data_IF_670971973829
#
_entry.id   IF_670971973829
#
_cell.length_a   1.000
_cell.length_b   1.000
_cell.length_c   1.000
_cell.angle_alpha   90.00
_cell.angle_beta   90.00
_cell.angle_gamma   90.00
#
_symmetry.space_group_name_H-M   'P 1'
#
loop_
_entity.id
_entity.type
_entity.pdbx_description
1 polymer ?
#
# COMPACT_ATOMS: atom_id res chain seq x y z
N UNK A 1 -15.09 16.48 -1.87
CA UNK A 1 -13.60 16.18 -1.06
C UNK A 1 -12.68 15.90 -1.52
N UNK A 2 -11.45 16.32 -1.20
CA UNK A 2 -10.20 16.14 -2.10
C UNK A 2 -9.66 15.20 -2.18
N UNK A 3 -9.38 14.42 -3.37
CA UNK A 3 -8.59 13.50 -3.00
C UNK A 3 -7.27 13.19 -2.52
N UNK A 4 -6.53 12.60 -1.60
CA UNK A 4 -5.47 12.46 -1.18
C UNK A 4 -4.04 12.59 -2.16
N UNK A 5 -3.07 13.12 -1.58
CA UNK A 5 -2.25 13.30 -2.44
C UNK A 5 -1.39 12.12 -3.19
N UNK A 6 -1.27 11.00 -2.27
CA UNK A 6 -0.91 9.93 -2.18
C UNK A 6 -1.35 8.64 -3.24
N UNK A 7 -2.76 8.93 -3.27
CA UNK A 7 -3.99 8.34 -3.96
C UNK A 7 -3.75 8.47 -5.28
N UNK A 8 -3.45 10.16 -5.75
CA UNK A 8 -3.71 10.69 -6.63
C UNK A 8 -2.24 9.88 -7.45
N UNK A 9 -1.20 10.11 -6.95
CA UNK A 9 -0.01 9.26 -7.32
C UNK A 9 0.05 7.24 -7.57
N UNK A 10 -0.34 7.11 -6.61
CA UNK A 10 -0.98 5.20 -7.26
C UNK A 10 -1.47 5.25 -7.99
N UNK A 11 -2.75 6.05 -8.32
CA UNK A 11 -3.67 5.90 -9.49
C UNK A 11 -2.26 6.18 -10.70
N UNK A 12 -1.96 7.19 -10.87
CA UNK A 12 -1.15 8.01 -12.03
C UNK A 12 0.11 7.05 -12.03
N UNK A 13 0.62 6.42 -11.29
CA UNK A 13 2.43 5.48 -11.59
C UNK A 13 1.40 4.27 -12.10
N UNK A 14 0.22 3.83 -11.52
CA UNK A 14 0.02 2.02 -12.37
C UNK A 14 -0.41 2.84 -13.41
N UNK A 15 -1.43 3.57 -13.85
CA UNK A 15 -1.68 4.15 -14.97
C UNK A 15 -0.45 4.18 -16.06
N UNK A 16 1.07 4.20 -15.96
CA UNK A 16 1.65 4.06 -16.55
C UNK A 16 2.36 2.55 -17.29
N UNK A 17 1.41 1.51 -17.02
CA UNK A 17 1.57 0.09 -17.55
C UNK A 17 3.31 -0.47 -16.84
N UNK A 18 3.50 -0.29 -15.91
CA UNK A 18 4.96 -0.39 -15.79
C UNK A 18 5.04 -1.98 -15.85
N UNK A 19 4.29 -3.24 -16.05
CA UNK A 19 4.29 -4.09 -15.52
C UNK A 19 3.99 -5.35 -16.67
N UNK A 20 5.58 -5.84 -16.77
CA UNK A 20 5.70 -6.65 -18.05
C UNK A 20 5.20 -8.37 -17.50
N UNK A 21 4.35 -8.76 -18.43
CA UNK A 21 4.39 -10.03 -18.17
C UNK A 21 5.68 -11.23 -19.16
N UNK A 22 5.07 -12.47 -18.62
CA UNK A 22 6.22 -13.22 -19.18
C UNK A 22 5.73 -13.49 -20.56
N UNK A 23 4.92 -12.65 -21.33
CA UNK A 23 4.59 -12.84 -22.94
C UNK A 23 5.07 -11.41 -23.30
N UNK A 24 5.57 -10.57 -22.51
CA UNK A 24 5.80 -8.96 -22.81
C UNK A 24 4.78 -8.66 -23.19
N UNK A 25 3.65 -8.61 -22.53
CA UNK A 25 2.45 -7.84 -22.66
C UNK A 25 2.46 -6.67 -21.39
N UNK A 26 2.56 -5.48 -21.48
CA UNK A 26 2.32 -4.43 -20.65
C UNK A 26 0.94 -4.17 -20.40
N UNK A 27 1.16 -4.19 -18.31
CA UNK A 27 -0.09 -3.93 -17.77
C UNK A 27 -0.38 -3.09 -16.59
N UNK A 28 -1.20 -2.25 -16.08
CA UNK A 28 -1.10 -1.49 -15.43
C UNK A 28 -1.60 -1.91 -14.59
N UNK A 29 -2.04 -3.48 -13.70
CA UNK A 29 -1.88 -3.89 -12.82
C UNK A 29 -1.95 -5.48 -13.00
N UNK A 30 -1.25 -6.63 -12.08
CA UNK A 30 -0.77 -7.65 -12.46
C UNK A 30 -0.81 -8.36 -11.29
N UNK A 31 -1.18 -9.47 -11.14
CA UNK A 31 -1.80 -10.09 -9.30
C UNK A 31 -0.65 -11.03 -9.18
N UNK A 32 0.12 -11.19 -9.95
CA UNK A 32 1.71 -11.67 -9.85
C UNK A 32 3.07 -10.67 -9.65
N UNK A 33 2.63 -9.42 -9.87
CA UNK A 33 3.33 -7.97 -9.58
C UNK A 33 3.38 -7.49 -8.12
N UNK A 34 4.30 -7.14 -7.60
CA UNK A 34 4.22 -6.44 -6.50
C UNK A 34 4.51 -5.12 -6.85
N UNK A 35 4.61 -4.94 -7.60
CA UNK A 35 4.67 -2.90 -8.28
C UNK A 35 3.38 -2.16 -7.48
N UNK A 36 2.18 -2.59 -7.52
CA UNK A 36 1.10 -1.92 -7.08
C UNK A 36 0.98 -2.03 -5.59
N UNK A 37 1.80 -2.48 -4.69
CA UNK A 37 2.15 -2.74 -3.31
C UNK A 37 3.28 -2.32 -3.33
N UNK A 38 4.01 -2.29 -3.82
CA UNK A 38 5.51 -0.96 -3.59
C UNK A 38 4.87 -0.07 -3.71
N UNK A 39 4.39 0.42 -4.88
CA UNK A 39 3.32 1.68 -5.63
C UNK A 39 3.05 2.68 -4.30
N UNK A 40 1.90 1.74 -3.64
CA UNK A 40 1.18 2.54 -2.75
C UNK A 40 1.92 2.46 -1.12
N UNK A 41 3.24 1.65 -0.81
CA UNK A 41 4.13 1.70 0.17
C UNK A 41 4.89 2.71 0.00
N UNK A 42 5.27 3.13 -1.27
CA UNK A 42 6.07 4.59 -1.63
C UNK A 42 4.82 5.27 -1.35
N UNK A 43 3.92 5.83 -1.84
CA UNK A 43 3.25 6.81 -1.70
C UNK A 43 2.55 7.39 -0.27
N UNK A 44 2.53 5.88 0.64
CA UNK A 44 2.35 6.53 2.12
C UNK A 44 3.11 6.29 2.60
N UNK A 45 4.32 5.99 2.55
CA UNK A 45 5.43 7.22 3.11
C UNK A 45 6.01 8.41 3.09
N UNK A 46 5.66 8.54 1.62
CA UNK A 46 5.97 10.19 1.38
C UNK A 46 4.48 11.03 1.85
N UNK A 47 3.42 10.65 2.03
CA UNK A 47 2.50 11.12 2.98
C UNK A 47 2.62 11.29 4.57
N UNK A 48 3.05 10.36 5.18
CA UNK A 48 3.99 10.18 6.11
C UNK A 48 4.85 10.92 6.54
N UNK A 49 5.73 10.97 5.57
CA UNK A 49 7.00 12.58 5.92
C UNK A 49 6.22 13.80 5.71
N UNK A 50 5.22 14.05 4.88
CA UNK A 50 4.49 15.46 4.95
C UNK A 50 3.83 15.76 6.20
N UNK A 51 3.32 14.30 6.81
CA UNK A 51 2.16 14.60 7.89
C UNK A 51 2.88 14.29 8.97
N UNK A 52 4.51 13.71 9.24
CA UNK A 52 4.66 13.54 10.68
C UNK A 52 5.51 14.26 10.97
N UNK A 53 5.73 15.26 11.57
CA UNK A 53 6.82 16.38 11.87
C UNK A 53 7.96 15.21 13.05
N UNK A 54 7.47 14.47 13.61
CA UNK A 54 8.44 13.44 14.45
C UNK A 54 9.00 12.61 13.70
N UNK A 55 8.44 11.86 12.29
CA UNK A 55 9.05 11.22 10.81
C UNK A 55 10.13 11.62 10.40
N UNK A 56 9.43 13.04 10.64
CA UNK A 56 10.82 13.71 9.54
C UNK A 56 12.12 13.92 10.67
N UNK A 57 12.03 14.70 11.41
CA UNK A 57 13.25 14.77 12.56
C UNK A 57 14.25 13.75 12.80
N UNK A 58 13.35 12.47 12.97
CA UNK A 58 14.10 11.06 12.80
C UNK A 58 14.35 10.67 11.55
N UNK A 59 13.96 11.17 10.50
CA UNK A 59 14.58 10.51 9.38
C UNK A 59 15.76 12.09 9.30
N UNK A 60 15.88 12.88 9.00
CA UNK A 60 16.93 13.92 9.27
C UNK A 60 18.04 13.76 10.03
N UNK A 61 17.44 12.85 11.52
CA UNK A 61 18.85 12.36 12.36
C UNK A 61 19.49 11.19 12.06
N UNK A 62 19.27 10.45 10.89
CA UNK A 62 19.25 9.49 10.11
C UNK A 62 19.16 8.01 11.31
N UNK A 63 17.95 8.15 12.41
CA UNK A 63 17.60 7.17 13.39
C UNK A 63 16.50 6.33 12.94
N UNK A 64 16.09 6.58 11.64
CA UNK A 64 14.83 5.44 11.20
C UNK A 64 15.55 5.39 9.77
N UNK A 65 15.24 3.80 8.75
CA UNK A 65 15.18 3.74 8.03
C UNK A 65 14.08 2.71 7.28
N UNK A 66 13.87 2.75 6.00
CA UNK A 66 12.67 1.57 5.75
C UNK A 66 13.40 0.47 5.05
N UNK A 67 11.96 -0.34 4.79
CA UNK A 67 12.27 -1.58 4.10
C UNK A 67 11.05 -1.85 3.67
N UNK A 68 11.10 -3.14 2.63
CA UNK A 68 10.37 -3.34 1.14
C UNK A 68 10.48 -5.03 1.25
N UNK A 69 9.42 -5.70 1.34
CA UNK A 69 9.28 -6.92 1.58
C UNK A 69 10.13 -7.28 2.09
N UNK A 70 9.76 -7.11 3.53
CA UNK A 70 10.88 -6.81 4.75
C UNK A 70 10.02 -8.29 5.35
N UNK A 71 10.92 -9.69 5.45
CA UNK A 71 10.42 -10.91 6.31
C UNK A 71 10.34 -10.20 7.70
N UNK A 72 9.15 -10.76 8.68
CA UNK A 72 9.46 -10.74 9.90
C UNK A 72 8.59 -12.00 10.24
N UNK A 73 8.89 -12.33 11.88
CA UNK A 73 9.00 -13.56 12.28
C UNK A 73 8.28 -13.65 13.61
N UNK A 74 6.92 -14.49 13.84
CA UNK A 74 5.97 -14.48 14.77
C UNK A 74 6.94 -15.64 16.12
N UNK A 75 7.78 -14.90 16.56
CA UNK A 75 8.23 -15.43 17.37
C UNK A 75 7.29 -17.00 18.14
N UNK A 76 6.18 -16.32 18.52
CA UNK A 76 5.43 -17.41 19.06
C UNK A 76 4.75 -18.95 18.70
N UNK A 77 4.67 -18.67 17.56
CA UNK A 77 4.32 -19.78 16.81
C UNK A 77 5.17 -20.04 14.92
N UNK A 78 6.45 -19.30 15.28
CA UNK A 78 7.51 -19.96 14.46
C UNK A 78 7.50 -19.48 13.04
N UNK A 79 6.58 -18.29 12.46
CA UNK A 79 6.03 -18.49 11.13
C UNK A 79 6.50 -16.76 10.77
N UNK A 80 6.62 -16.96 9.27
CA UNK A 80 7.63 -16.24 8.69
C UNK A 80 6.62 -15.22 8.33
N UNK A 81 6.50 -13.97 7.61
CA UNK A 81 5.80 -13.31 7.03
C UNK A 81 6.68 -11.79 6.43
N UNK A 82 6.50 -11.94 4.91
CA UNK A 82 6.91 -10.58 4.24
C UNK A 82 6.06 -9.61 4.17
N UNK A 83 6.69 -8.25 4.53
CA UNK A 83 5.63 -6.97 4.74
C UNK A 83 5.80 -5.74 3.84
N UNK A 84 5.24 -5.65 3.22
CA UNK A 84 5.32 -4.75 2.24
C UNK A 84 6.21 -3.65 2.52
N UNK A 85 5.70 -3.03 3.65
CA UNK A 85 6.68 -2.25 4.06
C UNK A 85 7.04 -1.95 5.66
N UNK A 86 7.81 -1.60 5.93
CA UNK A 86 8.48 -1.17 7.46
C UNK A 86 8.99 -0.24 7.67
N UNK A 87 9.31 0.68 8.33
CA UNK A 87 9.84 1.37 9.02
C UNK A 87 10.36 1.03 10.50
N UNK A 88 11.87 1.52 10.53
CA UNK A 88 12.51 0.56 12.19
C UNK A 88 13.78 1.53 12.17
N UNK A 89 14.28 0.71 13.33
CA UNK A 89 15.45 1.53 13.87
C UNK A 89 16.51 0.98 12.95
N UNK A 90 17.61 1.63 12.78
CA UNK A 90 18.76 0.50 11.64
C UNK A 90 19.74 1.79 10.71
N UNK A 91 20.71 1.26 10.87
CA UNK A 91 21.78 1.92 9.70
C UNK A 91 21.54 2.26 8.65
N UNK A 92 21.44 3.36 8.24
CA UNK A 92 21.12 3.34 6.30
C UNK A 92 22.07 2.84 5.72
N UNK A 93 21.68 2.40 4.71
CA UNK A 93 22.61 1.60 3.26
C UNK A 93 23.14 2.67 2.96
N UNK A 94 24.30 2.53 2.32
CA UNK A 94 25.11 3.18 1.80
C UNK A 94 24.90 3.70 0.58
N UNK A 95 24.19 3.53 -0.30
CA UNK A 95 24.18 3.47 -1.55
C UNK A 95 22.80 4.52 -2.09
N UNK A 96 23.05 5.39 -3.46
CA UNK A 96 22.03 6.31 -3.70
C UNK A 96 20.85 5.51 -4.00
N UNK A 97 20.36 4.48 -4.54
CA UNK A 97 18.78 3.95 -4.82
C UNK A 97 18.36 3.51 -3.49
N UNK A 98 19.65 3.59 -1.97
CA UNK A 98 18.35 3.21 -0.90
C UNK A 98 17.56 4.55 -0.60
N UNK A 99 17.91 5.48 -1.31
CA UNK A 99 16.93 6.92 -0.38
C UNK A 99 15.44 6.42 -1.12
N UNK A 100 14.57 6.79 -0.27
CA UNK A 100 12.97 7.00 -1.08
C UNK A 100 12.79 7.44 -2.07
N UNK A 101 13.47 9.15 -2.10
CA UNK A 101 13.25 9.32 -3.71
C UNK A 101 14.18 8.41 -5.06
N UNK A 102 15.40 7.87 -4.59
CA UNK A 102 15.87 7.09 -5.31
C UNK A 102 15.19 5.86 -5.64
N UNK A 103 14.64 5.05 -5.15
CA UNK A 103 13.83 4.00 -4.95
C UNK A 103 12.31 4.18 -5.93
N UNK A 104 11.60 5.47 -5.64
CA UNK A 104 10.53 5.91 -6.33
C UNK A 104 11.19 5.85 -7.68
N UNK A 105 12.40 6.59 -8.33
CA UNK A 105 12.53 6.58 -9.44
C UNK A 105 12.72 5.44 -10.00
N UNK A 106 13.86 4.51 -9.32
CA UNK A 106 13.66 3.15 -9.88
C UNK A 106 12.53 2.30 -10.22
N UNK A 107 11.28 2.54 -9.21
CA UNK A 107 10.14 1.53 -9.65
C UNK A 107 9.32 2.42 -10.67
N UNK A 108 9.90 3.58 -10.78
CA UNK A 108 8.86 4.80 -11.66
C UNK A 108 7.56 5.45 -11.78
N UNK A 109 8.05 5.82 -10.15
CA UNK A 109 6.65 6.22 -9.64
C UNK A 109 6.65 7.97 -10.39
N UNK A 110 5.23 8.07 -10.75
CA UNK A 110 5.22 9.77 -11.53
C UNK A 110 4.35 10.37 -10.79
N UNK A 111 5.45 11.19 -10.60
CA UNK A 111 5.16 12.68 -9.99
C UNK A 111 4.94 13.87 -10.77
N UNK A 112 4.06 15.01 -10.06
CA UNK A 112 3.68 16.40 -11.13
C UNK A 112 5.23 17.25 -10.50
N UNK A 113 5.19 18.32 -11.22
CA UNK A 113 6.58 18.88 -10.74
C UNK A 113 6.22 19.51 -9.44
N UNK A 114 5.01 20.10 -9.05
CA UNK A 114 4.75 20.01 -7.53
C UNK A 114 5.54 19.05 -6.51
N UNK A 115 5.10 18.46 -6.99
CA UNK A 115 4.98 16.73 -5.94
C UNK A 115 6.31 16.36 -5.85
N UNK A 116 7.24 16.50 -7.05
CA UNK A 116 8.93 16.26 -7.10
C UNK A 116 9.48 17.25 -6.43
N UNK A 117 9.10 19.19 -6.12
CA UNK A 117 9.50 19.76 -5.55
C UNK A 117 9.48 19.29 -3.95
N UNK A 118 8.15 19.40 -3.49
CA UNK A 118 7.47 18.84 -2.18
C UNK A 118 9.01 17.77 -2.06
N UNK A 119 8.96 16.19 -2.58
CA UNK A 119 9.70 15.18 -2.14
C UNK A 119 11.14 15.79 -2.06
N UNK A 120 11.70 16.82 -3.13
CA UNK A 120 13.09 16.98 -2.68
C UNK A 120 13.27 18.43 -1.11
N UNK A 121 11.96 19.02 -0.98
CA UNK A 121 12.44 19.47 0.37
C UNK A 121 11.92 18.50 1.70
N UNK A 122 11.70 17.60 1.72
CA UNK A 122 11.63 16.30 2.14
C UNK A 122 13.33 15.76 3.39
N UNK A 123 13.51 15.56 3.92
CA UNK A 123 14.32 15.06 4.74
C UNK A 123 14.98 13.81 3.82
N UNK A 124 15.81 13.21 3.73
CA UNK A 124 15.83 11.68 3.20
C UNK A 124 16.03 10.87 3.92
N UNK A 125 15.23 9.65 3.26
CA UNK A 125 14.80 8.46 4.14
C UNK A 125 15.71 7.82 3.55
N UNK A 126 16.46 6.88 3.99
CA UNK A 126 16.72 5.57 3.68
C UNK A 126 16.58 4.22 3.67
N UNK A 127 16.69 3.56 2.89
CA UNK A 127 16.67 2.04 3.01
C UNK A 127 17.45 1.38 4.33
N UNK A 128 17.19 1.01 5.56
CA UNK A 128 18.01 0.13 6.58
C UNK A 128 18.01 -1.06 6.93
N UNK A 129 19.25 -1.38 7.69
CA UNK A 129 18.97 -2.82 8.26
C UNK A 129 18.00 -2.77 9.50
N UNK A 130 17.25 -3.70 9.40
CA UNK A 130 15.92 -3.66 9.81
C UNK A 130 16.25 -4.31 11.31
N UNK A 131 16.49 -3.51 12.32
CA UNK A 131 16.96 -3.92 13.68
C UNK A 131 15.29 -3.83 14.73
N UNK A 132 14.72 -2.76 14.79
CA UNK A 132 13.49 -2.83 15.58
C UNK A 132 12.74 -1.87 14.92
N UNK A 133 11.55 -2.85 14.22
CA UNK A 133 10.39 -2.35 13.49
C UNK A 133 9.68 -1.55 14.37
N UNK A 134 8.94 -0.44 14.09
CA UNK A 134 8.29 1.12 14.82
C UNK A 134 6.47 0.89 13.76
N UNK A 135 7.07 0.85 12.37
CA UNK A 135 5.55 0.34 11.77
C UNK A 135 5.93 -0.65 10.45
N UNK A 136 4.83 -1.32 10.38
CA UNK A 136 4.76 -2.18 9.48
C UNK A 136 3.43 -2.25 8.40
N UNK A 137 3.57 -2.16 7.52
CA UNK A 137 2.16 -2.26 6.54
C UNK A 137 2.19 -3.16 5.33
N UNK A 138 0.94 -3.84 5.51
CA UNK A 138 0.88 -4.44 4.36
C UNK A 138 -0.12 -4.05 3.40
N UNK A 139 0.29 -3.95 2.42
CA UNK A 139 -0.47 -3.55 0.61
C UNK A 139 -1.19 -4.49 -0.23
N UNK A 140 -2.59 -4.35 -0.03
CA UNK A 140 -3.44 -5.46 -0.69
C UNK A 140 -4.17 -5.00 -1.73
N UNK A 141 -4.44 -5.45 -3.16
CA UNK A 141 -5.58 -4.69 -4.26
C UNK A 141 -6.50 -6.11 -4.23
N UNK A 142 -7.84 -5.66 -4.92
CA UNK A 142 -8.82 -6.41 -5.25
C UNK A 142 -9.49 -6.08 -6.35
N UNK A 143 -8.84 -6.78 -7.44
CA UNK A 143 -9.12 -5.77 -9.02
C UNK A 143 -9.96 -6.79 -9.98
N UNK A 144 -10.60 -7.54 -9.78
CA UNK A 144 -11.41 -8.45 -10.23
C UNK A 144 -12.09 -9.54 -9.65
N UNK A 145 -13.26 -10.58 -9.76
CA UNK A 145 -13.13 -11.75 -8.85
C UNK A 145 -13.62 -11.81 -7.14
N UNK A 146 -14.01 -10.45 -7.27
CA UNK A 146 -14.61 -9.69 -5.79
C UNK A 146 -15.14 -10.87 -4.93
N UNK A 147 -15.93 -11.69 -5.32
CA UNK A 147 -16.33 -12.78 -4.60
C UNK A 147 -15.76 -13.85 -3.98
N UNK A 148 -14.47 -14.00 -4.74
CA UNK A 148 -13.43 -15.16 -4.75
C UNK A 148 -12.17 -15.09 -4.00
N UNK A 149 -11.98 -13.40 -4.20
CA UNK A 149 -10.65 -13.09 -3.77
C UNK A 149 -11.07 -12.76 -2.24
N UNK A 150 -12.28 -12.48 -1.97
CA UNK A 150 -12.56 -11.81 -0.47
C UNK A 150 -12.12 -12.79 0.63
N UNK A 151 -12.24 -13.72 0.88
CA UNK A 151 -12.10 -14.78 2.21
C UNK A 151 -10.62 -14.79 2.06
N UNK A 152 -9.52 -14.90 0.80
CA UNK A 152 -8.43 -15.05 0.71
C UNK A 152 -7.97 -13.72 1.15
N UNK A 153 -8.26 -12.20 1.00
CA UNK A 153 -7.70 -11.30 1.39
C UNK A 153 -7.98 -10.65 2.65
N UNK A 154 -9.16 -11.38 2.94
CA UNK A 154 -8.92 -10.49 4.31
C UNK A 154 -7.87 -11.70 5.66
N UNK A 155 -8.20 -13.39 5.15
CA UNK A 155 -7.10 -13.74 6.01
C UNK A 155 -5.88 -13.15 5.39
N UNK A 156 -5.36 -13.31 4.12
CA UNK A 156 -3.78 -12.48 4.37
C UNK A 156 -3.65 -11.49 4.91
N UNK A 157 -4.61 -10.45 5.05
CA UNK A 157 -4.43 -9.08 5.77
C UNK A 157 -4.72 -9.39 7.68
N UNK A 158 -5.40 -10.64 8.23
CA UNK A 158 -5.83 -10.80 9.38
C UNK A 158 -4.23 -11.43 10.02
N UNK A 159 -3.85 -12.02 9.51
CA UNK A 159 -2.22 -12.96 9.51
C UNK A 159 -1.49 -11.82 9.86
N UNK A 160 -1.22 -10.72 8.66
CA UNK A 160 -0.23 -9.27 8.81
C UNK A 160 -0.40 -8.63 10.20
N UNK A 161 -1.51 -8.01 11.01
CA UNK A 161 -1.19 -7.49 12.16
C UNK A 161 -0.88 -9.07 13.29
N UNK A 162 -0.85 -10.07 13.34
CA UNK A 162 -0.39 -11.08 13.78
C UNK A 162 0.92 -11.45 13.65
N UNK A 163 1.56 -11.33 12.42
CA UNK A 163 2.91 -11.54 12.54
C UNK A 163 3.97 -10.18 12.64
N UNK A 164 3.02 -9.29 12.96
CA UNK A 164 3.49 -7.45 13.28
C UNK A 164 3.72 -7.52 15.12
N UNK A 165 2.35 -7.86 15.78
CA UNK A 165 2.51 -8.02 16.68
C UNK A 165 3.33 -9.41 17.79
N UNK A 166 3.62 -10.32 16.80
CA UNK A 166 4.60 -11.37 17.08
C UNK A 166 5.75 -11.27 17.00
N UNK A 167 6.15 -10.43 16.28
CA UNK A 167 7.68 -9.95 16.20
C UNK A 167 8.03 -9.09 17.43
N UNK A 168 7.21 -7.87 17.15
CA UNK A 168 7.24 -6.85 18.04
C UNK A 168 5.69 -6.28 19.07
N UNK A 169 5.10 -6.85 19.86
CA UNK A 169 4.31 -5.83 20.11
C UNK A 169 3.96 -4.53 20.37
N UNK A 170 5.24 -3.36 20.20
CA UNK A 170 5.29 -2.01 20.13
C UNK A 170 5.10 -1.60 18.90
N UNK A 171 5.23 -2.19 17.55
CA UNK A 171 4.96 -2.08 16.20
C UNK A 171 3.21 -1.33 16.07
N UNK A 172 3.54 -0.39 15.39
CA UNK A 172 2.04 0.09 15.07
C UNK A 172 1.98 -0.99 13.28
N UNK A 173 0.92 -1.75 13.50
CA UNK A 173 0.44 -2.84 12.51
C UNK A 173 -0.50 -1.69 12.10
N UNK A 174 -0.39 -1.49 10.76
CA UNK A 174 -0.84 -0.97 9.18
C UNK A 174 -1.95 -1.89 8.00
N UNK A 175 -2.80 -1.63 8.10
CA UNK A 175 -2.71 -2.33 6.70
C UNK A 175 -3.56 -1.32 5.14
N UNK A 176 -3.30 -1.54 3.96
CA UNK A 176 -3.83 -0.19 3.05
C UNK A 176 -4.95 -1.25 1.85
N UNK A 177 -5.91 -1.38 1.69
CA UNK A 177 -6.53 -1.96 0.64
C UNK A 177 -6.80 -1.25 -0.73
N UNK A 178 -6.58 -1.81 -1.89
CA UNK A 178 -6.95 -0.63 -2.95
C UNK A 178 -8.53 -1.94 -3.86
N UNK A 179 -9.69 -1.14 -3.53
CA UNK A 179 -10.77 -2.03 -4.16
C UNK A 179 -11.24 -1.79 -5.76
N UNK A 180 -11.21 -2.43 -6.27
CA UNK A 180 -11.37 -1.75 -8.01
C UNK A 180 -12.81 -1.84 -8.19
N UNK A 181 -13.53 -0.75 -8.42
CA UNK A 181 -15.12 -0.19 -9.04
C UNK A 181 -15.51 -0.05 -9.76
N UNK A 182 -14.45 -0.68 -11.37
CA UNK A 182 -14.66 -0.58 -12.43
C UNK A 182 -15.58 -1.88 -13.17
N UNK A 183 -16.54 -1.59 -14.20
CA UNK A 183 -17.78 -2.49 -14.38
C UNK A 183 -17.11 -3.56 -15.48
N UNK A 184 -15.72 -2.91 -15.87
CA UNK A 184 -14.88 -4.11 -16.32
C UNK A 184 -13.71 -3.84 -16.53
N UNK A 185 -13.51 -5.52 -16.31
CA UNK A 185 -11.77 -5.78 -16.29
C UNK A 185 -11.05 -6.69 -16.65
N UNK A 186 -9.92 -6.11 -17.73
CA UNK A 186 -9.09 -7.08 -18.29
C UNK A 186 -7.90 -7.71 -17.64
N UNK A 187 -8.09 -8.90 -16.99
CA UNK A 187 -7.70 -9.82 -16.19
C UNK A 187 -6.56 -10.18 -17.22
N UNK A 188 -5.36 -10.11 -16.46
CA UNK A 188 -4.02 -10.73 -16.85
C UNK A 188 -4.03 -12.00 -16.86
N UNK A 189 -3.70 -12.38 -16.15
CA UNK A 189 -3.97 -14.27 -15.45
C UNK A 189 -5.00 -14.99 -16.41
N UNK A 190 -6.25 -14.71 -15.96
CA UNK A 190 -7.26 -15.43 -15.94
C UNK A 190 -8.08 -15.46 -17.42
N UNK A 191 -7.78 -14.04 -18.33
CA UNK A 191 -8.84 -14.14 -19.21
C UNK A 191 -7.29 -13.72 -20.21
N UNK A 192 -6.59 -13.34 -20.05
CA UNK A 192 -5.81 -13.08 -21.33
C UNK A 192 -4.09 -13.40 -21.41
N UNK A 193 -4.10 -14.84 -20.32
CA UNK A 193 -3.08 -15.70 -20.12
C UNK A 193 -1.68 -15.99 -21.08
N UNK A 194 -2.06 -15.25 -22.53
CA UNK A 194 -1.26 -15.21 -23.31
C UNK A 194 -0.72 -14.20 -24.22
N UNK A 195 0.08 -14.29 -25.29
CA UNK A 195 0.12 -12.76 -26.31
C UNK A 195 -0.37 -12.25 -26.23
N UNK A 196 -1.16 -10.95 -26.38
CA UNK A 196 -2.26 -10.32 -26.76
C UNK A 196 -1.91 -10.13 -28.46
N UNK A 197 -2.82 -10.54 -29.57
CA UNK A 197 -2.34 -10.03 -30.27
C UNK A 197 -3.95 -9.28 -30.74
N UNK A 198 -3.09 -7.85 -31.78
CA UNK A 198 -4.08 -6.92 -32.55
C UNK A 198 -5.09 -6.34 -31.40
N UNK A 199 -4.58 -6.27 -30.21
CA UNK A 199 -5.82 -5.82 -29.48
C UNK A 199 -7.18 -6.21 -28.80
N UNK A 200 -7.09 -7.34 -28.89
CA UNK A 200 -8.45 -8.00 -28.19
C UNK A 200 -8.83 -8.60 -27.11
N UNK A 201 -8.10 -7.23 -26.08
CA UNK A 201 -8.49 -7.65 -24.49
C UNK A 201 -9.91 -8.58 -24.46
N UNK A 202 -9.91 -9.45 -23.53
CA UNK A 202 -10.91 -10.30 -23.22
C UNK A 202 -11.21 -9.63 -21.35
N UNK A 203 -12.61 -9.23 -21.35
CA UNK A 203 -13.08 -8.34 -20.02
C UNK A 203 -13.47 -9.49 -18.79
N UNK A 204 -13.39 -9.17 -17.65
CA UNK A 204 -14.58 -9.59 -16.27
C UNK A 204 -15.54 -8.71 -16.58
N UNK A 205 -16.94 -8.85 -16.70
CA UNK A 205 -17.97 -7.88 -16.45
C UNK A 205 -17.84 -8.15 -15.06
N UNK A 206 -18.47 -6.83 -14.05
CA UNK A 206 -18.92 -6.66 -12.57
C UNK A 206 -19.80 -6.53 -12.59
N UNK A 207 -20.36 -6.36 -11.70
CA UNK A 207 -21.78 -5.94 -10.85
C UNK A 207 -21.66 -4.97 -10.39
N UNK A 208 -21.56 -3.12 -10.87
CA UNK A 208 -20.72 -2.24 -9.64
C UNK A 208 -22.05 -1.10 -9.21
N UNK A 209 -21.62 -0.89 -8.14
CA UNK A 209 -20.65 -0.66 -7.04
C UNK A 209 -20.63 -2.04 -6.29
N UNK A 210 -21.85 -3.07 -6.58
CA UNK A 210 -22.81 -3.97 -5.13
C UNK A 210 -21.10 -4.59 -5.06
N UNK A 211 -20.34 -5.03 -5.88
CA UNK A 211 -18.91 -6.22 -5.54
C UNK A 211 -18.19 -5.73 -4.76
N UNK A 212 -17.90 -4.11 -5.19
CA UNK A 212 -17.23 -3.96 -4.45
C UNK A 212 -17.29 -3.22 -2.86
N UNK A 213 -18.60 -3.10 -2.75
CA UNK A 213 -19.26 -2.42 -1.69
C UNK A 213 -19.06 -3.84 -0.23
N UNK A 214 -19.44 -5.06 -1.47
CA UNK A 214 -19.33 -6.38 -0.33
C UNK A 214 -17.56 -6.97 0.08
N UNK A 215 -16.72 -6.14 -0.82
CA UNK A 215 -15.13 -6.51 -0.63
C UNK A 215 -14.86 -5.63 0.68
N UNK A 216 -15.63 -4.67 0.61
CA UNK A 216 -15.70 -3.34 1.80
C UNK A 216 -16.17 -3.48 3.02
N UNK A 217 -17.55 -4.22 3.23
CA UNK A 217 -17.65 -4.50 4.12
C UNK A 217 -17.16 -5.53 4.88
N UNK A 218 -16.33 -6.77 3.92
CA UNK A 218 -15.36 -7.80 4.53
C UNK A 218 -14.31 -7.07 5.10
N UNK A 219 -13.35 -5.68 4.59
CA UNK A 219 -12.75 -5.13 5.28
C UNK A 219 -12.61 -4.83 6.40
N UNK A 220 -14.13 -3.99 6.80
CA UNK A 220 -15.04 -3.43 7.72
C UNK A 220 -14.60 -4.72 9.26
N UNK A 221 -14.42 -5.69 8.99
CA UNK A 221 -15.04 -6.70 9.84
C UNK A 221 -13.43 -6.83 10.32
N UNK A 222 -11.86 -6.53 9.78
CA UNK A 222 -10.96 -6.85 10.09
C UNK A 222 -10.63 -6.53 11.85
N UNK A 223 -10.18 -7.40 12.71
CA UNK A 223 -9.72 -7.03 13.99
C UNK A 223 -8.38 -5.31 13.88
N UNK A 224 -9.06 -4.51 14.97
CA UNK A 224 -8.88 -3.41 15.02
C UNK A 224 -8.47 -3.22 16.35
N UNK A 225 -7.45 -2.56 17.02
CA UNK A 225 -6.87 -2.65 18.48
C UNK A 225 -6.85 -1.27 18.90
N UNK A 226 -7.15 -0.43 19.80
CA UNK A 226 -7.41 0.44 20.26
C UNK A 226 -5.53 0.52 21.26
N UNK A 227 -5.53 -0.77 21.79
CA UNK A 227 -4.33 -0.79 22.52
C UNK A 227 -3.38 -1.79 22.55
N UNK A 228 -2.29 -2.31 22.93
CA UNK A 228 -1.39 -3.73 23.26
C UNK A 228 -2.05 -4.52 23.30
N UNK A 229 -3.17 -4.91 24.10
CA UNK A 229 -3.49 -5.90 24.82
C UNK A 229 -4.70 -7.02 23.97
N UNK A 230 -5.29 -5.96 23.22
CA UNK A 230 -6.07 -6.27 21.82
C UNK A 230 -5.44 -6.56 20.95
N UNK A 231 -5.41 -7.29 19.93
CA UNK A 231 -5.53 -8.07 18.70
C UNK A 231 -6.14 -7.19 17.34
N UNK A 232 -4.93 -6.77 16.38
CA UNK A 232 -6.02 -6.15 15.32
C UNK A 232 -4.86 -4.85 14.85
N UNK A 233 -5.35 -4.52 14.11
CA UNK A 233 -4.80 -3.67 13.00
C UNK A 233 -4.18 -1.97 13.93
N UNK A 234 -3.51 -0.95 13.90
CA UNK A 234 -3.58 0.09 14.54
C UNK A 234 -4.41 1.14 13.79
N UNK A 235 -4.45 0.78 12.34
CA UNK A 235 -4.76 1.77 11.40
C UNK A 235 -4.84 0.82 9.82
N UNK A 236 -5.97 1.01 9.14
CA UNK A 236 -6.69 0.49 8.07
C UNK A 236 -6.96 1.69 6.98
N UNK A 237 -6.30 1.54 5.98
CA UNK A 237 -6.72 2.39 4.77
C UNK A 237 -7.43 1.76 3.48
N UNK A 238 -8.87 2.25 3.16
CA UNK A 238 -9.21 2.17 1.58
C UNK A 238 -9.56 2.73 0.80
N UNK A 239 -9.06 2.45 -0.54
CA UNK A 239 -8.94 3.63 -1.42
C UNK A 239 -10.49 2.57 -2.46
N UNK A 240 -11.06 3.43 -3.03
CA UNK A 240 -11.80 2.78 -4.26
C UNK A 240 -11.39 3.15 -5.80
N UNK A 241 -10.76 2.43 -6.71
CA UNK A 241 -9.81 2.97 -7.75
C UNK A 241 -11.19 2.15 -9.06
N UNK A 242 -11.01 3.15 -10.56
CA UNK A 242 -11.73 2.56 -11.76
C UNK A 242 -10.32 2.22 -12.42
N UNK A 243 -10.01 1.14 -12.13
CA UNK A 243 -8.95 0.52 -13.16
C UNK A 243 -9.59 -0.29 -14.33
N UNK A 244 -9.52 0.03 -15.46
CA UNK A 244 -10.07 -1.29 -16.32
C UNK A 244 -8.89 -2.29 -16.91
N UNK A 245 -7.28 -1.53 -16.47
CA UNK A 245 -6.12 -2.64 -16.87
C UNK A 245 -6.00 -3.09 -18.24
N UNK A 246 -6.91 -1.73 -19.13
CA UNK A 246 -6.73 -2.03 -20.59
C UNK A 246 -6.00 -0.74 -21.31
N UNK A 247 -4.73 -0.02 -20.47
CA UNK A 247 -4.55 1.35 -20.95
C UNK A 247 -5.35 2.46 -20.50
N UNK A 248 -6.37 2.47 -20.44
CA UNK A 248 -6.90 3.90 -20.08
C UNK A 248 -6.69 4.24 -18.49
N UNK A 249 -7.19 5.65 -18.38
CA UNK A 249 -7.13 6.01 -17.25
C UNK A 249 -7.41 5.80 -15.86
N UNK A 250 -6.67 5.90 -14.82
CA UNK A 250 -7.23 5.07 -13.68
C UNK A 250 -7.10 6.38 -13.02
N UNK A 251 -8.52 6.26 -12.21
CA UNK A 251 -8.81 7.48 -11.19
C UNK A 251 -9.50 7.07 -9.76
N UNK A 252 -9.33 7.71 -8.68
CA UNK A 252 -10.05 7.31 -7.56
C UNK A 252 -12.04 7.18 -7.87
N UNK A 253 -12.62 6.63 -7.48
CA UNK A 253 -13.77 6.70 -7.76
C UNK A 253 -14.18 7.40 -6.50
N UNK A 254 -14.47 8.58 -6.54
CA UNK A 254 -15.14 9.49 -5.52
C UNK A 254 -16.34 8.83 -5.06
N UNK A 255 -17.07 9.12 -5.72
CA UNK A 255 -18.66 8.74 -5.48
C UNK A 255 -18.58 7.04 -4.64
N UNK A 256 -17.84 6.22 -5.04
CA UNK A 256 -17.83 4.68 -4.01
C UNK A 256 -17.19 5.15 -2.92
N UNK A 257 -15.47 6.31 -3.46
CA UNK A 257 -15.33 6.22 -2.08
C UNK A 257 -15.91 7.08 -0.99
N UNK A 258 -17.00 7.66 -1.43
CA UNK A 258 -17.73 8.36 -0.55
C UNK A 258 -18.63 7.74 0.50
N UNK A 259 -18.91 6.57 0.09
CA UNK A 259 -19.44 5.26 1.03
C UNK A 259 -18.47 4.79 1.66
N UNK A 260 -17.29 4.28 1.61
CA UNK A 260 -16.39 4.07 2.67
C UNK A 260 -16.02 5.02 3.95
N UNK A 261 -16.37 4.05 5.07
CA UNK A 261 -16.28 4.61 6.64
C UNK A 261 -15.00 5.96 6.82
N UNK A 262 -15.45 7.11 6.75
CA UNK A 262 -14.37 8.46 6.77
C UNK A 262 -12.83 7.73 8.02
N UNK A 263 -13.54 6.70 8.64
CA UNK A 263 -12.22 6.42 9.77
C UNK A 263 -11.05 5.49 9.00
N UNK A 264 -11.18 4.70 8.39
CA UNK A 264 -10.42 4.02 7.43
C UNK A 264 -10.52 4.42 6.01
N UNK A 265 -10.95 5.62 5.44
CA UNK A 265 -9.63 6.31 3.85
C UNK A 265 -8.74 6.56 4.18
N UNK A 266 -8.01 6.50 2.80
CA UNK A 266 -6.23 6.84 2.93
C UNK A 266 -6.15 7.70 3.75
N UNK A 267 -6.34 9.10 3.61
CA UNK A 267 -6.63 10.10 4.56
C UNK A 267 -6.32 10.09 5.71
N UNK A 268 -7.16 9.11 6.87
CA UNK A 268 -7.47 8.77 7.80
C UNK A 268 -6.49 7.99 8.45
N UNK A 269 -6.04 6.82 7.73
CA UNK A 269 -4.59 5.86 7.59
C UNK A 269 -3.67 6.86 8.00
N UNK A 270 -3.37 7.97 6.97
CA UNK A 270 -2.15 8.85 7.33
C UNK A 270 -1.95 9.43 8.52
N UNK A 271 -3.20 10.11 8.64
CA UNK A 271 -3.70 10.83 9.70
C UNK A 271 -3.66 9.75 11.44
N UNK A 272 -3.81 8.83 11.23
CA UNK A 272 -3.69 7.88 12.24
C UNK A 272 -2.22 7.35 12.52
N UNK A 273 -1.59 7.23 11.37
CA UNK A 273 0.03 6.73 11.68
C UNK A 273 0.52 7.62 11.97
N UNK A 274 0.25 9.28 11.75
CA UNK A 274 0.81 9.99 11.45
C UNK A 274 1.32 9.89 13.33
N UNK A 275 -0.34 10.54 13.72
CA UNK A 275 -0.33 10.28 15.61
C UNK A 275 0.32 9.27 16.22
N UNK A 276 0.20 8.00 15.90
CA UNK A 276 0.89 6.63 16.61
C UNK A 276 1.83 7.11 16.49
N UNK A 277 2.56 7.02 15.56
CA UNK A 277 4.22 7.04 15.33
C UNK A 277 4.60 8.16 16.64
N UNK A 278 4.10 9.82 16.04
CA UNK A 278 4.41 10.92 17.08
C UNK A 278 4.38 10.54 18.66
N UNK A 279 3.60 9.96 18.84
CA UNK A 279 2.71 9.26 20.48
C UNK A 279 3.69 8.12 20.88
N UNK A 280 4.33 7.25 20.40
CA UNK A 280 4.63 5.76 20.66
C UNK A 280 6.23 6.47 20.73
N UNK A 281 6.99 7.16 20.06
CA UNK A 281 8.36 6.92 19.52
C UNK A 281 8.90 8.75 19.66
N UNK A 282 7.87 9.19 20.80
CA UNK A 282 8.56 10.73 21.23
C UNK A 282 10.25 10.69 21.46
N UNK A 283 10.65 9.35 22.04
CA UNK A 283 11.90 9.49 22.80
C UNK A 283 12.83 8.81 22.06
N UNK A 284 12.77 8.14 20.64
CA UNK A 284 13.71 7.53 20.11
C UNK A 284 14.56 9.05 19.57
#
# INVERSE_FOLDING_TARGET
MSTSLGEQIIARTMQAGLVTDRHGNHWQYHSRSDHHSKTACWAIMFDLLRSCHLLRKHAAEGKIGFGINHELRDFRVNRKKNLDLVVCVGQPLNEPKSSLAGYGAEMGIKLTAAEQRELDLLPELRRGTVSNVHLALEAKACMTEHGKARPRLYDELASSFQAIHGDTNNAIAAAFVMINTTEKFASPSSRNPGRIRKGSLVFNAHKQPEVALKVLEKMMELPRRSDEKQAGFDAVGISMIDCQNDGSRITINDAVNAQVSPIVRYDALIQRLAHLYATKFSSI
#
